data_IF_170050231798
#
_entry.id   IF_170050231798
#
_cell.length_a   1.000
_cell.length_b   1.000
_cell.length_c   1.000
_cell.angle_alpha   90.00
_cell.angle_beta   90.00
_cell.angle_gamma   90.00
#
_symmetry.space_group_name_H-M   'P 1'
#
loop_
_entity.id
_entity.type
_entity.pdbx_description
1 polymer ?
#
# COMPACT_ATOMS: atom_id res chain seq x y z
N UNK A 1 -18.21 -4.10 5.33
CA UNK A 1 -17.24 -3.45 4.30
C UNK A 1 -16.85 -4.62 2.92
N UNK A 2 -16.43 -3.84 1.97
CA UNK A 2 -15.95 -4.75 1.03
C UNK A 2 -14.26 -4.58 0.06
N UNK A 3 -13.47 -5.66 0.14
CA UNK A 3 -12.28 -5.48 -0.20
C UNK A 3 -12.43 -5.87 -1.80
N UNK A 4 -13.23 -6.70 -1.94
CA UNK A 4 -13.45 -7.38 -3.66
C UNK A 4 -13.27 -6.67 -4.56
N UNK A 5 -12.69 -5.11 -4.37
CA UNK A 5 -11.92 -4.78 -5.27
C UNK A 5 -10.41 -4.86 -5.56
N UNK A 6 -9.79 -5.71 -4.37
CA UNK A 6 -8.46 -5.72 -3.88
C UNK A 6 -8.38 -7.03 -5.03
N UNK A 7 -9.03 -7.52 -5.85
CA UNK A 7 -9.50 -8.96 -6.70
C UNK A 7 -9.33 -8.46 -7.99
N UNK A 8 -9.94 -6.99 -8.15
CA UNK A 8 -9.71 -6.60 -9.84
C UNK A 8 -8.34 -6.77 -10.20
N UNK A 9 -8.59 -7.54 -11.23
CA UNK A 9 -6.70 -7.86 -11.86
C UNK A 9 -6.51 -6.15 -12.51
N UNK A 10 -5.45 -5.44 -12.29
CA UNK A 10 -5.04 -4.78 -13.57
C UNK A 10 -4.96 -4.77 -14.50
N UNK A 11 -5.36 -4.08 -14.66
CA UNK A 11 -5.45 -4.65 -16.50
C UNK A 11 -4.07 -4.22 -17.18
N UNK A 12 -2.98 -4.31 -16.46
CA UNK A 12 -1.34 -4.29 -17.10
C UNK A 12 -1.04 -5.22 -16.71
N UNK A 13 0.30 -6.18 -17.30
CA UNK A 13 0.88 -7.01 -16.46
C UNK A 13 2.19 -6.53 -16.06
N UNK A 14 3.43 -7.34 -15.46
CA UNK A 14 4.44 -6.38 -14.53
C UNK A 14 5.35 -5.98 -15.74
N UNK A 15 5.72 -6.61 -16.98
CA UNK A 15 6.64 -5.68 -17.56
C UNK A 15 6.33 -4.21 -18.22
N UNK A 16 4.51 -3.89 -18.58
CA UNK A 16 3.89 -2.83 -18.82
C UNK A 16 4.38 -1.97 -17.19
N UNK A 17 4.06 -2.33 -16.08
CA UNK A 17 4.66 -1.67 -14.95
C UNK A 17 5.86 -1.02 -14.82
N UNK A 18 6.77 -2.05 -14.66
CA UNK A 18 8.08 -2.23 -15.12
C UNK A 18 8.41 -0.77 -16.10
N UNK A 19 7.85 -0.75 -17.59
CA UNK A 19 7.96 -0.21 -18.76
C UNK A 19 7.91 1.72 -17.88
N UNK A 20 6.80 1.86 -17.12
CA UNK A 20 6.29 2.70 -16.25
C UNK A 20 7.78 3.23 -15.10
N UNK A 21 8.35 2.25 -14.30
CA UNK A 21 9.23 2.37 -14.27
C UNK A 21 10.60 3.23 -14.31
N UNK A 22 10.79 2.34 -15.33
CA UNK A 22 12.17 3.17 -16.06
C UNK A 22 12.16 4.48 -16.87
N UNK A 23 10.52 4.77 -16.93
CA UNK A 23 10.01 5.99 -17.43
C UNK A 23 10.64 6.91 -16.26
N UNK A 24 10.03 6.09 -15.08
CA UNK A 24 10.20 7.33 -13.90
C UNK A 24 11.78 7.46 -13.31
N UNK A 25 12.13 6.31 -13.79
CA UNK A 25 14.16 6.53 -13.45
C UNK A 25 14.47 7.41 -14.67
N UNK A 26 14.17 8.16 -15.45
CA UNK A 26 14.77 8.62 -16.61
C UNK A 26 15.24 7.90 -17.96
N UNK A 27 15.35 6.66 -17.71
CA UNK A 27 15.56 5.52 -18.87
C UNK A 27 15.09 4.97 -19.93
N UNK A 28 13.88 5.54 -20.37
CA UNK A 28 12.79 5.44 -20.83
C UNK A 28 11.90 6.27 -21.35
N UNK A 29 11.19 6.31 -22.73
CA UNK A 29 9.85 7.44 -22.90
C UNK A 29 8.64 6.62 -22.30
N UNK A 30 7.68 8.21 -22.45
CA UNK A 30 7.10 7.73 -21.40
C UNK A 30 6.10 7.06 -22.68
N UNK A 31 5.28 5.84 -21.29
CA UNK A 31 4.90 4.77 -22.52
C UNK A 31 3.00 5.45 -22.70
N UNK A 32 2.04 4.70 -23.51
CA UNK A 32 1.53 5.46 -23.51
C UNK A 32 0.35 5.18 -22.73
N UNK A 33 0.39 4.55 -21.96
CA UNK A 33 -0.92 3.99 -20.73
C UNK A 33 -0.39 4.67 -19.64
N UNK A 34 0.81 5.55 -19.73
CA UNK A 34 1.30 5.90 -18.04
C UNK A 34 0.18 6.65 -17.13
N UNK A 35 -0.17 7.52 -18.12
CA UNK A 35 -1.94 8.49 -17.44
C UNK A 35 -2.43 7.16 -16.68
N UNK A 36 -3.06 6.17 -17.49
CA UNK A 36 -4.19 5.60 -17.05
C UNK A 36 -3.55 4.78 -15.75
N UNK A 37 -2.60 4.27 -15.73
CA UNK A 37 -1.91 3.54 -14.67
C UNK A 37 -1.89 4.31 -13.63
N UNK A 38 -1.46 5.14 -13.57
CA UNK A 38 -1.44 6.02 -12.70
C UNK A 38 -2.56 6.53 -11.38
N UNK A 39 -3.63 6.31 -12.46
CA UNK A 39 -5.03 6.89 -12.30
C UNK A 39 -5.41 5.60 -11.11
N UNK A 40 -5.33 4.36 -11.89
CA UNK A 40 -5.78 3.41 -11.43
C UNK A 40 -5.12 2.91 -10.38
N UNK A 41 -3.83 2.91 -9.98
CA UNK A 41 -3.15 2.85 -8.53
C UNK A 41 -3.65 3.96 -7.50
N UNK A 42 -3.89 5.52 -8.17
CA UNK A 42 -4.27 6.01 -7.19
C UNK A 42 -6.06 6.38 -6.78
N UNK A 43 -6.71 5.28 -7.55
CA UNK A 43 -7.84 5.03 -7.27
C UNK A 43 -8.11 3.76 -6.33
N UNK A 44 -6.72 2.47 -6.68
CA UNK A 44 -6.80 1.25 -5.88
C UNK A 44 -6.69 2.10 -4.25
N UNK A 45 -5.62 3.11 -4.22
CA UNK A 45 -4.80 3.65 -2.83
C UNK A 45 -6.66 3.80 -2.47
N UNK A 46 -6.98 5.05 -2.96
CA UNK A 46 -8.05 5.56 -2.68
C UNK A 46 -9.11 4.72 -1.73
N UNK A 47 -9.37 3.42 -2.49
CA UNK A 47 -10.30 2.62 -2.38
C UNK A 47 -10.26 2.10 -0.68
N UNK A 48 -8.51 1.48 -0.50
CA UNK A 48 -8.06 0.67 0.23
C UNK A 48 -8.29 2.01 1.30
N UNK A 49 -7.69 2.90 1.40
CA UNK A 49 -8.13 3.82 2.44
C UNK A 49 -9.75 3.83 2.89
N UNK A 50 -10.23 4.39 2.19
CA UNK A 50 -11.75 4.11 2.57
C UNK A 50 -11.89 2.87 2.89
N UNK A 51 -11.80 1.67 2.60
CA UNK A 51 -12.04 0.72 3.25
C UNK A 51 -11.64 0.04 4.51
N UNK A 52 -10.49 -0.22 4.82
CA UNK A 52 -9.63 0.22 5.70
C UNK A 52 -9.81 1.20 6.93
N UNK A 53 -10.67 2.48 6.82
CA UNK A 53 -11.24 3.35 7.64
C UNK A 53 -12.39 2.99 8.32
N UNK A 54 -13.82 2.15 7.37
CA UNK A 54 -14.63 2.11 7.45
C UNK A 54 -14.41 0.81 8.13
N UNK A 55 -13.72 -0.35 8.18
CA UNK A 55 -13.56 -1.43 8.99
C UNK A 55 -12.80 -1.17 10.40
N UNK A 56 -12.09 -0.10 10.49
CA UNK A 56 -11.69 0.32 11.74
C UNK A 56 -12.92 0.55 12.28
N UNK A 57 -14.01 1.47 11.55
CA UNK A 57 -15.07 1.79 12.38
C UNK A 57 -15.98 1.12 12.89
N UNK A 58 -16.31 -0.03 11.97
CA UNK A 58 -16.75 -0.85 12.10
C UNK A 58 -16.48 -1.76 13.75
N UNK A 59 -14.98 -1.25 13.57
CA UNK A 59 -14.57 -2.52 14.48
C UNK A 59 -14.61 -1.81 15.97
N UNK A 60 -14.29 -0.21 15.97
CA UNK A 60 -14.23 0.13 16.90
C UNK A 60 -15.88 0.90 17.55
N UNK A 61 -16.27 1.18 16.43
CA UNK A 61 -17.59 2.02 16.70
C UNK A 61 -18.51 1.59 17.74
N UNK A 62 -18.62 2.14 18.97
CA UNK A 62 -19.81 1.99 19.48
C UNK A 62 -20.81 2.81 19.55
N UNK A 63 -22.02 2.81 19.85
CA UNK A 63 -23.00 4.13 20.09
C UNK A 63 -22.42 4.90 21.23
N UNK A 64 -22.25 6.45 20.66
CA UNK A 64 -21.55 7.39 21.58
C UNK A 64 -20.38 6.96 21.59
N UNK A 65 -19.31 6.40 20.99
CA UNK A 65 -17.77 6.03 21.88
C UNK A 65 -17.33 5.62 20.49
N UNK A 66 -16.95 6.34 19.66
CA UNK A 66 -15.89 6.00 18.18
C UNK A 66 -14.52 7.01 18.23
N UNK A 67 -13.80 6.15 18.48
CA UNK A 67 -12.16 7.07 17.93
C UNK A 67 -12.68 7.65 16.77
N UNK A 68 -11.68 8.56 16.95
CA UNK A 68 -11.05 9.81 15.84
C UNK A 68 -10.63 9.06 14.96
N UNK A 69 -10.92 8.82 13.43
CA UNK A 69 -10.54 7.78 12.53
C UNK A 69 -10.15 8.30 11.37
N UNK A 70 -8.94 8.79 11.18
CA UNK A 70 -8.46 8.99 9.46
C UNK A 70 -8.12 8.41 8.98
N UNK A 71 -8.21 8.31 7.76
CA UNK A 71 -7.54 7.77 6.62
C UNK A 71 -6.34 9.14 5.64
N UNK A 72 -5.90 8.38 5.08
CA UNK A 72 -4.98 8.83 4.05
C UNK A 72 -4.44 7.95 3.04
N UNK A 73 -4.44 8.52 1.67
CA UNK A 73 -3.58 7.47 0.88
C UNK A 73 -2.29 8.05 -0.08
N UNK A 74 -1.74 7.46 -0.51
CA UNK A 74 -0.66 7.90 -1.59
C UNK A 74 -0.20 7.08 -2.46
N UNK A 75 -0.43 7.84 -3.88
CA UNK A 75 0.48 7.47 -4.71
C UNK A 75 2.01 7.43 -4.76
N UNK A 76 3.34 6.65 -4.63
CA UNK A 76 4.58 7.35 -4.48
C UNK A 76 4.95 8.25 -6.22
N UNK A 77 5.52 9.48 -5.71
CA UNK A 77 5.64 10.14 -6.94
C UNK A 77 6.49 9.79 -8.08
N UNK A 78 6.46 10.40 -9.19
CA UNK A 78 7.59 9.68 -9.97
C UNK A 78 9.20 9.67 -9.83
N UNK A 79 9.20 11.50 -8.92
CA UNK A 79 10.45 11.39 -8.63
C UNK A 79 10.93 10.30 -7.38
N UNK A 80 10.39 9.85 -6.33
CA UNK A 80 10.09 8.79 -5.47
C UNK A 80 10.19 7.88 -5.92
N UNK A 81 9.75 7.21 -6.89
CA UNK A 81 10.02 5.74 -7.68
C UNK A 81 11.43 6.12 -8.39
N UNK A 82 11.68 7.04 -9.45
CA UNK A 82 12.85 7.05 -10.16
C UNK A 82 14.09 7.39 -9.38
N UNK A 83 14.26 7.57 -8.09
CA UNK A 83 15.41 7.69 -7.75
C UNK A 83 15.24 6.15 -6.77
N UNK A 84 14.26 5.16 -6.61
CA UNK A 84 14.34 4.01 -5.56
C UNK A 84 14.62 2.92 -6.82
N UNK A 85 14.57 3.09 -7.97
CA UNK A 85 14.93 2.55 -9.20
C UNK A 85 16.29 2.93 -9.54
N UNK A 86 16.61 4.24 -8.96
CA UNK A 86 17.92 4.60 -9.83
C UNK A 86 18.76 3.63 -8.74
N UNK A 87 18.84 4.62 -7.11
CA UNK A 87 19.50 3.97 -6.82
C UNK A 87 20.37 2.18 -6.38
N UNK A 88 18.98 1.36 -6.85
CA UNK A 88 18.73 0.28 -6.97
C UNK A 88 20.17 -0.51 -8.24
N UNK A 89 19.76 0.31 -9.60
CA UNK A 89 20.33 0.05 -10.41
C UNK A 89 21.95 0.19 -10.33
N UNK A 90 22.35 1.12 -9.40
CA UNK A 90 23.68 1.86 -9.06
C UNK A 90 24.12 0.86 -7.94
N UNK A 91 23.82 -0.07 -7.18
CA UNK A 91 23.42 -1.05 -6.19
C UNK A 91 23.46 -2.59 -6.58
N UNK A 92 24.32 -2.58 -7.69
CA UNK A 92 23.83 -3.84 -8.84
C UNK A 92 23.71 -5.22 -7.97
N UNK A 93 23.35 -5.70 -6.70
CA UNK A 93 23.21 -6.38 -5.63
C UNK A 93 21.28 -7.09 -5.89
N UNK A 94 20.81 -5.76 -5.79
CA UNK A 94 19.14 -5.93 -5.81
C UNK A 94 18.54 -4.86 -7.14
N UNK A 95 17.76 -5.76 -8.43
CA UNK A 95 17.31 -4.67 -9.14
C UNK A 95 15.93 -4.78 -8.88
N UNK A 96 15.29 -2.71 -8.23
CA UNK A 96 13.71 -2.97 -8.04
C UNK A 96 12.91 -2.79 -9.27
N UNK A 97 12.15 -3.27 -9.20
CA UNK A 97 11.40 -3.02 -10.63
C UNK A 97 9.87 -3.20 -9.98
N UNK A 98 9.54 -1.50 -10.31
CA UNK A 98 8.11 -1.03 -10.12
C UNK A 98 6.62 -2.39 -10.14
N UNK A 99 6.80 -3.15 -11.02
CA UNK A 99 5.87 -4.47 -11.13
C UNK A 99 6.56 -5.53 -10.04
N UNK A 100 7.51 -5.81 -9.15
CA UNK A 100 7.16 -5.90 -8.27
C UNK A 100 7.53 -5.21 -6.48
N UNK A 101 7.02 -3.79 -6.88
CA UNK A 101 7.26 -2.67 -5.52
C UNK A 101 5.61 -2.81 -5.02
N UNK A 102 5.51 -3.13 -3.43
CA UNK A 102 4.12 -3.06 -3.25
C UNK A 102 3.82 -2.03 -2.27
N UNK A 103 4.77 -0.69 -2.44
CA UNK A 103 4.38 0.49 -1.95
C UNK A 103 4.30 1.69 -2.96
N UNK A 104 3.66 1.18 -4.14
CA UNK A 104 3.27 2.03 -4.52
C UNK A 104 2.12 3.05 -4.68
N UNK A 105 0.97 2.08 -4.38
CA UNK A 105 -0.12 2.59 -4.10
C UNK A 105 0.09 2.40 -2.23
N UNK A 106 -0.45 3.36 -1.64
CA UNK A 106 -0.49 2.65 0.21
C UNK A 106 -1.48 3.94 0.63
N UNK A 107 -1.97 2.88 1.49
CA UNK A 107 -3.43 3.51 2.72
C UNK A 107 -2.35 3.79 3.77
N UNK A 108 -3.44 4.62 4.82
CA UNK A 108 -2.42 5.08 6.05
C UNK A 108 -3.79 5.07 6.99
N UNK A 109 -4.01 4.65 8.03
CA UNK A 109 -4.72 4.52 8.87
C UNK A 109 -4.09 5.57 10.14
N UNK A 110 -4.79 6.90 10.27
CA UNK A 110 -4.35 7.31 11.80
C UNK A 110 -6.29 6.96 12.53
N UNK A 111 -5.80 5.98 13.76
CA UNK A 111 -6.81 6.16 15.13
C UNK A 111 -6.52 6.66 16.48
N UNK A 112 -6.99 7.55 17.12
CA UNK A 112 -6.70 7.37 18.17
C UNK A 112 -7.41 6.45 19.63
N UNK A 113 -6.92 5.61 19.48
CA UNK A 113 -7.27 4.45 19.80
C UNK A 113 -5.72 3.52 20.98
N UNK A 114 -6.06 3.19 21.78
CA UNK A 114 -4.62 2.10 22.51
C UNK A 114 -3.74 1.19 21.40
N UNK A 115 -2.61 1.17 21.60
CA UNK A 115 -1.76 0.35 21.37
C UNK A 115 -2.09 -0.83 20.65
N UNK A 116 -2.60 -1.60 21.87
CA UNK A 116 -3.23 -3.24 21.57
C UNK A 116 -4.53 -2.95 20.95
N UNK A 117 -5.30 -1.65 20.64
CA UNK A 117 -6.13 -1.86 19.51
C UNK A 117 -6.15 -1.21 18.47
N UNK A 118 -4.86 -0.79 18.29
CA UNK A 118 -4.23 -0.92 16.84
C UNK A 118 -3.58 -2.64 16.61
N UNK A 119 -3.33 -3.32 17.56
CA UNK A 119 -2.68 -4.26 17.01
C UNK A 119 -3.99 -5.35 16.47
N UNK A 120 -4.79 -5.28 17.21
CA UNK A 120 -6.50 -6.10 17.48
C UNK A 120 -6.40 -6.04 15.96
N UNK A 121 -6.72 -4.63 15.35
CA UNK A 121 -6.76 -3.97 14.15
C UNK A 121 -6.04 -4.56 12.90
N UNK A 122 -4.76 -4.21 12.86
CA UNK A 122 -3.49 -5.06 12.28
C UNK A 122 -4.25 -6.65 12.01
N UNK A 123 -4.29 -7.09 13.21
CA UNK A 123 -4.81 -8.86 13.19
C UNK A 123 -6.20 -8.90 12.33
N UNK A 124 -6.98 -8.11 12.56
CA UNK A 124 -8.67 -8.45 11.98
C UNK A 124 -8.28 -8.47 10.37
N UNK A 125 -7.55 -7.36 10.27
CA UNK A 125 -7.56 -6.93 8.84
C UNK A 125 -6.78 -7.97 7.83
N UNK A 126 -5.68 -8.33 8.94
CA UNK A 126 -4.96 -9.62 7.75
C UNK A 126 -5.99 -10.96 7.72
N UNK A 127 -6.45 -11.02 8.56
CA UNK A 127 -7.65 -12.19 8.68
C UNK A 127 -8.61 -12.11 7.20
N UNK A 128 -8.96 -11.08 7.27
CA UNK A 128 -10.04 -10.98 6.33
C UNK A 128 -9.26 -11.12 5.13
N UNK A 129 -8.20 -10.43 4.80
CA UNK A 129 -7.24 -10.43 3.61
C UNK A 129 -7.20 -11.41 3.60
N UNK A 130 -6.50 -12.30 4.54
CA UNK A 130 -6.57 -14.06 3.61
C UNK A 130 -7.25 -14.58 3.46
N UNK A 131 -8.28 -14.61 4.15
CA UNK A 131 -9.51 -14.83 3.96
C UNK A 131 -10.19 -15.13 2.19
N UNK A 132 -9.66 -13.74 2.14
CA UNK A 132 -10.12 -13.44 0.41
C UNK A 132 -9.02 -13.73 -0.38
N UNK A 133 -8.01 -14.89 -0.19
CA UNK A 133 -6.91 -15.11 -0.54
C UNK A 133 -5.26 -14.35 -0.72
N UNK A 134 -5.37 -13.06 -0.35
CA UNK A 134 -4.51 -11.75 -0.43
C UNK A 134 -3.65 -12.34 0.41
N UNK A 135 -2.22 -12.66 -0.18
CA UNK A 135 -0.89 -12.43 0.68
C UNK A 135 -0.74 -10.78 1.44
N UNK A 136 -0.52 -11.69 2.40
CA UNK A 136 -0.51 -10.21 3.71
C UNK A 136 1.15 -10.28 4.39
N UNK A 137 1.88 -9.26 4.66
CA UNK A 137 3.18 -8.95 5.14
C UNK A 137 2.60 -7.71 6.28
N UNK A 138 2.98 -8.49 7.40
CA UNK A 138 3.14 -7.47 8.60
C UNK A 138 4.45 -6.90 8.90
N UNK A 139 4.61 -5.59 9.31
CA UNK A 139 5.38 -5.05 9.90
C UNK A 139 5.41 -4.34 10.52
N UNK A 140 5.51 -4.66 12.67
CA UNK A 140 5.35 -3.74 13.92
C UNK A 140 6.68 -2.82 13.88
N UNK A 141 6.67 -1.40 13.43
CA UNK A 141 7.94 -0.61 13.98
C UNK A 141 7.58 -0.05 15.31
N UNK A 142 6.86 -0.37 16.18
CA UNK A 142 6.68 0.04 17.08
C UNK A 142 7.30 -0.67 18.67
N UNK A 143 7.02 -2.24 18.24
CA UNK A 143 7.79 -2.94 19.06
C UNK A 143 9.27 -3.14 18.26
N UNK A 144 9.35 -3.11 17.28
CA UNK A 144 10.67 -3.01 16.11
C UNK A 144 11.07 -1.73 15.82
N UNK A 145 11.38 -0.85 16.84
CA UNK A 145 11.43 0.32 16.03
C UNK A 145 12.77 0.70 15.37
N UNK A 146 12.92 1.24 13.67
CA UNK A 146 13.88 1.30 13.15
C UNK A 146 15.13 2.36 13.75
N UNK A 147 16.27 2.20 13.64
CA UNK A 147 17.22 3.30 14.15
C UNK A 147 16.62 4.63 13.08
N UNK A 148 16.59 5.60 13.86
CA UNK A 148 16.07 6.99 13.59
C UNK A 148 14.41 6.86 13.01
N UNK A 149 13.81 6.24 13.09
CA UNK A 149 12.30 5.93 12.28
C UNK A 149 11.54 6.45 13.21
N UNK A 150 10.19 7.16 12.96
CA UNK A 150 9.31 7.51 13.97
C UNK A 150 8.13 6.14 13.93
N UNK A 151 7.67 5.54 15.47
CA UNK A 151 6.71 4.64 15.55
C UNK A 151 5.87 4.14 14.42
N UNK A 152 5.38 3.12 14.21
CA UNK A 152 4.11 2.96 13.46
C UNK A 152 4.26 1.70 12.87
N UNK A 153 2.83 1.17 12.45
CA UNK A 153 2.22 -0.09 12.29
C UNK A 153 1.97 -0.23 10.43
N UNK A 154 2.69 -0.70 10.34
CA UNK A 154 2.36 -1.35 8.47
C UNK A 154 1.65 -3.01 8.30
N UNK A 155 0.65 -3.14 8.03
CA UNK A 155 0.35 -4.22 7.53
C UNK A 155 -0.04 -4.32 5.72
N UNK A 156 0.65 -4.60 4.88
CA UNK A 156 0.55 -4.76 3.44
C UNK A 156 0.04 -5.71 3.01
N UNK A 157 -1.02 -5.75 2.26
CA UNK A 157 -1.88 -6.38 1.90
C UNK A 157 -1.32 -6.03 0.31
N UNK A 158 -0.62 -7.47 -0.45
CA UNK A 158 -0.40 -7.60 -2.01
C UNK A 158 -1.89 -8.03 -2.83
N UNK A 159 -2.38 -7.44 -3.53
CA UNK A 159 -2.79 -8.02 -4.49
C UNK A 159 -1.75 -8.40 -5.33
N UNK A 160 -1.12 -9.70 -5.65
CA UNK A 160 -0.77 -10.58 -6.27
C UNK A 160 -1.66 -11.02 -7.36
N UNK A 161 -1.89 -10.55 -8.25
CA UNK A 161 -2.55 -11.56 -9.12
C UNK A 161 -1.24 -12.12 -10.01
N UNK A 162 -1.11 -13.42 -9.89
CA UNK A 162 -0.22 -13.95 -11.00
C UNK A 162 -0.57 -13.80 -11.97
#
# INVERSE_FOLDING_TARGET
MDFEFLREKRPWGKREIDRLGEYFAGSASVPAEAAEMIIWHDELARRTAAACAGFAQELFGQENQSPDIVSAYRVKSQATIGDKIRRSNEDKTKKVQLGRMWDFAGARITANVLHDDLRHLSWELQQVLRAEGHRVIERDYIARAQPGGLPGYSSGGSVGCG
#
